data_IF_962124606694
#
_entry.id   IF_962124606694
#
_cell.length_a   1.000
_cell.length_b   1.000
_cell.length_c   1.000
_cell.angle_alpha   90.00
_cell.angle_beta   90.00
_cell.angle_gamma   90.00
#
_symmetry.space_group_name_H-M   'P 1'
#
loop_
_entity.id
_entity.type
_entity.pdbx_description
1 polymer ?
#
# COMPACT_ATOMS: atom_id res chain seq x y z
N UNK A 1 -15.38 0.12 9.55
CA UNK A 1 -14.46 0.40 8.89
C UNK A 1 -13.51 0.90 10.49
N UNK A 2 -13.75 1.53 11.26
CA UNK A 2 -13.17 1.68 12.62
C UNK A 2 -12.31 1.18 13.06
N UNK A 3 -13.22 0.33 13.93
CA UNK A 3 -13.04 -1.13 14.25
C UNK A 3 -11.78 -2.49 13.36
N UNK A 4 -11.89 -1.77 12.37
CA UNK A 4 -10.58 -2.97 11.43
C UNK A 4 -9.13 -2.03 11.13
N UNK A 5 -9.46 -0.18 11.28
CA UNK A 5 -8.19 0.38 10.90
C UNK A 5 -7.50 0.08 12.74
N UNK A 6 -8.92 0.09 14.01
CA UNK A 6 -8.10 -0.12 15.22
C UNK A 6 -7.49 -1.58 15.60
N UNK A 7 -8.34 -2.47 15.17
CA UNK A 7 -7.41 -4.17 15.12
C UNK A 7 -6.00 -4.31 14.27
N UNK A 8 -6.04 -3.22 12.83
CA UNK A 8 -4.17 -3.44 12.24
C UNK A 8 -3.49 -2.64 13.10
N UNK A 9 -4.38 -1.80 13.75
CA UNK A 9 -3.21 -0.50 14.49
C UNK A 9 -3.01 0.52 12.97
N UNK A 10 -3.62 0.85 11.64
CA UNK A 10 -3.01 1.38 10.64
C UNK A 10 -3.13 2.69 10.65
N UNK A 11 -2.00 3.07 10.94
CA UNK A 11 -1.39 4.38 11.35
C UNK A 11 -1.89 5.27 12.33
N UNK A 12 -2.46 6.18 12.02
CA UNK A 12 -3.29 7.26 12.96
C UNK A 12 -4.69 6.93 13.41
N UNK A 13 -4.78 5.80 13.36
CA UNK A 13 -6.51 5.25 12.81
C UNK A 13 -7.71 6.36 12.71
N UNK A 14 -7.20 7.30 12.49
CA UNK A 14 -8.26 9.10 12.24
C UNK A 14 -9.30 8.90 10.89
N UNK A 15 -10.35 8.65 11.15
CA UNK A 15 -11.66 9.08 10.28
C UNK A 15 -12.31 10.05 10.37
N UNK A 16 -11.87 10.87 11.26
CA UNK A 16 -12.93 12.21 11.77
C UNK A 16 -13.02 13.12 10.24
N UNK A 17 -12.13 13.12 9.40
CA UNK A 17 -12.07 13.96 8.07
C UNK A 17 -12.80 12.80 6.86
N UNK A 18 -13.97 12.16 7.13
CA UNK A 18 -14.29 11.24 6.60
C UNK A 18 -14.79 11.99 5.07
N UNK A 19 -15.05 13.17 4.63
CA UNK A 19 -15.54 14.07 3.19
C UNK A 19 -14.08 13.89 2.25
N UNK A 20 -13.00 14.15 2.98
CA UNK A 20 -11.53 14.02 2.74
C UNK A 20 -11.88 16.02 1.77
N UNK A 21 -10.64 16.41 1.80
CA UNK A 21 -10.51 17.84 1.03
C UNK A 21 -11.01 17.64 -0.30
N UNK A 22 -10.43 16.75 -1.11
CA UNK A 22 -10.52 16.57 -2.79
C UNK A 22 -11.94 15.66 -3.29
N UNK A 23 -12.76 15.60 -2.51
CA UNK A 23 -13.76 14.89 -2.87
C UNK A 23 -14.36 15.27 -4.31
N UNK A 24 -13.95 14.77 -5.36
CA UNK A 24 -14.32 15.12 -6.93
C UNK A 24 -15.70 14.46 -7.06
N UNK A 25 -16.00 13.37 -6.21
CA UNK A 25 -16.79 12.20 -6.62
C UNK A 25 -18.22 12.48 -5.36
N UNK A 26 -18.85 13.04 -5.58
CA UNK A 26 -20.17 13.99 -4.52
C UNK A 26 -21.06 12.77 -4.79
N UNK A 27 -21.29 11.92 -5.75
CA UNK A 27 -22.10 10.58 -6.27
C UNK A 27 -22.14 9.32 -5.80
N UNK A 28 -21.33 9.22 -4.79
CA UNK A 28 -21.95 8.33 -3.51
C UNK A 28 -20.70 8.80 -2.10
N UNK A 29 -21.59 9.20 -1.67
CA UNK A 29 -21.47 9.48 -0.29
C UNK A 29 -20.89 8.39 0.54
N UNK A 30 -20.97 7.11 0.20
CA UNK A 30 -20.32 6.15 0.87
C UNK A 30 -18.66 5.46 1.45
N UNK A 31 -18.45 6.18 0.39
CA UNK A 31 -17.18 6.08 -0.13
C UNK A 31 -16.37 7.14 -0.88
N UNK A 32 -16.65 8.86 0.06
CA UNK A 32 -15.97 9.55 -0.57
C UNK A 32 -14.68 9.76 0.03
N UNK A 33 -13.49 9.44 -0.60
CA UNK A 33 -12.24 10.56 -0.72
C UNK A 33 -11.70 10.66 0.69
N UNK A 34 -11.98 9.65 2.01
CA UNK A 34 -11.41 9.87 2.98
C UNK A 34 -9.55 9.68 3.61
N UNK A 35 -9.21 8.76 2.19
CA UNK A 35 -7.82 8.26 2.09
C UNK A 35 -7.09 9.31 1.02
N UNK A 36 -7.94 10.52 0.86
CA UNK A 36 -7.22 11.77 -0.41
C UNK A 36 -7.50 12.51 0.80
N UNK A 37 -5.65 13.41 0.96
CA UNK A 37 -5.64 14.37 1.99
C UNK A 37 -6.71 14.81 2.91
N UNK A 38 -6.79 13.19 3.56
CA UNK A 38 -7.91 13.46 4.30
C UNK A 38 -7.26 13.49 6.04
N UNK A 39 -7.87 13.01 7.45
CA UNK A 39 -7.13 12.90 8.82
C UNK A 39 -6.65 11.63 8.65
N UNK A 40 -6.87 10.50 7.70
CA UNK A 40 -6.10 9.12 8.02
C UNK A 40 -4.42 9.06 7.18
N UNK A 41 -3.91 9.00 8.16
CA UNK A 41 -2.30 9.11 7.72
C UNK A 41 -1.54 7.65 8.14
N UNK A 42 -0.70 7.59 7.55
CA UNK A 42 0.51 6.06 7.81
C UNK A 42 1.70 6.44 7.00
N UNK A 43 2.79 5.48 7.61
CA UNK A 43 4.07 5.89 7.59
C UNK A 43 4.80 4.38 6.89
N UNK A 44 5.37 4.88 5.83
CA UNK A 44 6.08 3.51 5.41
C UNK A 44 6.61 1.69 6.75
N UNK A 45 6.83 2.47 7.46
CA UNK A 45 7.30 1.68 8.52
C UNK A 45 5.49 0.60 8.99
N UNK A 46 4.45 1.55 9.82
CA UNK A 46 3.84 1.18 9.66
C UNK A 46 2.64 0.51 8.73
N UNK A 47 3.04 0.76 7.70
CA UNK A 47 2.23 -0.17 6.23
C UNK A 47 3.27 -1.46 6.22
N UNK A 48 4.04 -1.42 6.32
CA UNK A 48 4.92 -2.84 6.32
C UNK A 48 4.12 -3.84 7.83
N UNK A 49 3.92 -2.88 8.72
CA UNK A 49 3.78 -4.04 10.03
C UNK A 49 2.05 -4.32 9.98
N UNK A 50 1.55 -3.47 9.46
CA UNK A 50 -0.13 -3.84 8.91
C UNK A 50 0.08 -4.87 8.21
N UNK A 51 1.18 -5.08 6.69
CA UNK A 51 1.03 -6.20 6.08
C UNK A 51 1.30 -7.44 6.88
N UNK A 52 1.77 -6.91 7.69
CA UNK A 52 2.77 -8.60 8.91
C UNK A 52 1.23 -8.85 9.57
N UNK A 53 0.65 -7.85 9.55
CA UNK A 53 -0.93 -8.25 10.76
C UNK A 53 -1.80 -8.80 10.05
N UNK A 54 -1.87 -8.73 8.72
CA UNK A 54 -2.51 -9.53 7.03
C UNK A 54 -2.12 -10.81 6.82
N UNK A 55 -0.69 -10.95 6.52
CA UNK A 55 -0.58 -11.89 6.39
C UNK A 55 0.63 -13.15 7.07
N UNK A 56 0.78 -12.38 7.96
CA UNK A 56 1.68 -13.28 8.84
C UNK A 56 0.99 -14.70 9.82
N UNK A 57 1.89 -14.95 10.46
CA UNK A 57 1.41 -16.30 10.84
C UNK A 57 0.49 -15.86 12.00
N UNK A 58 0.59 -14.91 12.68
CA UNK A 58 -0.37 -14.39 14.36
C UNK A 58 -1.60 -14.15 13.46
N UNK A 59 -1.88 -13.99 11.84
CA UNK A 59 -2.77 -12.85 11.22
C UNK A 59 -4.31 -13.59 12.15
N UNK A 60 -4.94 -12.67 12.20
CA UNK A 60 -6.74 -12.67 12.58
C UNK A 60 -7.42 -12.68 11.16
N UNK A 61 -6.75 -12.93 10.42
CA UNK A 61 -7.45 -12.98 8.68
C UNK A 61 -7.70 -14.43 8.47
N UNK A 62 -8.56 -15.09 8.17
CA UNK A 62 -8.79 -16.21 7.40
C UNK A 62 -8.09 -16.50 6.41
N UNK A 63 -7.47 -17.95 6.08
CA UNK A 63 -6.60 -18.53 4.93
C UNK A 63 -7.06 -18.05 3.63
N UNK A 64 -8.48 -18.61 3.48
CA UNK A 64 -9.25 -17.62 2.45
C UNK A 64 -9.09 -16.04 1.80
N UNK A 65 -9.72 -15.20 3.18
CA UNK A 65 -9.16 -13.59 2.86
C UNK A 65 -7.72 -13.73 2.60
N UNK A 66 -6.97 -13.74 3.18
CA UNK A 66 -5.29 -13.52 2.90
C UNK A 66 -4.97 -14.30 1.47
N UNK A 67 -5.82 -15.42 0.60
CA UNK A 67 -5.34 -15.90 -0.07
C UNK A 67 -5.83 -15.13 -1.47
N UNK A 68 -7.19 -14.75 -1.45
CA UNK A 68 -8.08 -13.60 -2.30
C UNK A 68 -7.40 -12.49 -2.46
N UNK A 69 -6.64 -12.19 -1.10
CA UNK A 69 -6.10 -10.53 -1.22
C UNK A 69 -4.39 -11.09 -2.34
N UNK A 70 -3.40 -12.19 -1.66
CA UNK A 70 -2.40 -12.74 -2.63
C UNK A 70 -2.69 -12.68 -3.75
N UNK A 71 -4.23 -13.34 -4.21
CA UNK A 71 -4.40 -13.23 -5.70
C UNK A 71 -4.23 -11.89 -7.02
N UNK A 72 -5.35 -10.51 -5.86
CA UNK A 72 -5.04 -9.82 -6.69
C UNK A 72 -3.85 -9.03 -6.58
N UNK A 73 -2.75 -9.18 -5.83
CA UNK A 73 -1.66 -8.59 -5.43
C UNK A 73 -0.51 -9.19 -6.40
N UNK A 74 -0.20 -10.21 -6.46
CA UNK A 74 0.52 -11.06 -7.46
C UNK A 74 0.98 -10.43 -8.29
N UNK A 75 2.20 -9.91 -9.13
CA UNK A 75 2.76 -9.53 -9.65
C UNK A 75 2.71 -10.49 -11.08
N UNK A 76 2.66 -10.32 -12.30
CA UNK A 76 2.92 -11.13 -13.05
C UNK A 76 4.27 -11.53 -13.41
N UNK A 77 4.97 -12.69 -14.04
CA UNK A 77 6.13 -13.38 -13.45
C UNK A 77 7.25 -12.37 -14.45
N UNK A 78 6.79 -11.99 -15.27
CA UNK A 78 7.76 -11.28 -16.77
C UNK A 78 7.92 -9.32 -15.42
N UNK A 79 7.28 -9.19 -14.77
CA UNK A 79 7.95 -8.13 -14.16
C UNK A 79 8.33 -8.37 -12.56
N UNK A 80 8.72 -9.41 -12.07
CA UNK A 80 8.76 -10.29 -10.80
C UNK A 80 9.78 -11.00 -11.07
N UNK A 81 10.19 -11.67 -12.11
CA UNK A 81 11.53 -12.13 -12.06
C UNK A 81 11.04 -13.70 -12.09
N UNK A 82 12.23 -14.27 -11.20
CA UNK A 82 12.14 -15.49 -10.43
C UNK A 82 11.62 -15.18 -8.69
N UNK A 83 11.18 -14.44 -8.09
CA UNK A 83 10.45 -14.47 -7.18
C UNK A 83 9.20 -14.16 -6.96
N UNK A 84 8.50 -14.58 -6.14
CA UNK A 84 6.84 -14.60 -5.51
C UNK A 84 6.20 -13.34 -5.30
N UNK A 85 6.40 -12.35 -5.98
CA UNK A 85 5.75 -10.97 -5.05
C UNK A 85 4.55 -10.65 -5.41
N UNK A 86 3.90 -9.90 -4.32
CA UNK A 86 2.69 -9.27 -3.95
C UNK A 86 2.78 -8.16 -3.79
N UNK A 87 2.40 -7.23 -4.22
CA UNK A 87 2.50 -5.74 -3.94
C UNK A 87 0.82 -4.88 -4.91
N UNK A 88 0.72 -3.64 -4.16
CA UNK A 88 0.17 -2.84 -4.48
C UNK A 88 0.60 -1.31 -4.54
N UNK A 89 0.69 -0.68 -6.08
CA UNK A 89 0.89 0.52 -6.13
C UNK A 89 -0.21 2.10 -5.76
N UNK A 90 0.40 3.06 -5.24
CA UNK A 90 -0.74 3.36 -4.67
C UNK A 90 -0.25 4.96 -5.21
N UNK A 91 -1.08 6.16 -5.67
CA UNK A 91 -0.53 7.66 -5.92
C UNK A 91 -1.50 8.52 -5.02
N UNK A 92 -1.33 9.55 -4.34
CA UNK A 92 -2.26 11.21 -4.54
C UNK A 92 -1.83 11.88 -5.13
N UNK A 93 -2.84 12.82 -4.96
CA UNK A 93 -2.89 13.83 -6.15
C UNK A 93 -3.39 15.05 -5.59
N UNK A 94 -2.51 16.41 -5.75
CA UNK A 94 -2.71 17.68 -5.15
C UNK A 94 -2.55 18.84 -6.47
N UNK A 95 -3.72 19.72 -6.66
CA UNK A 95 -3.98 20.19 -7.76
C UNK A 95 -3.93 19.70 -9.18
N UNK A 96 -4.14 18.37 -9.52
CA UNK A 96 -3.83 17.64 -10.56
C UNK A 96 -2.14 16.54 -10.56
N UNK A 97 -1.61 17.24 -9.40
CA UNK A 97 -0.04 16.61 -10.06
C UNK A 97 -0.38 15.41 -8.82
N UNK A 98 1.10 14.24 -9.52
CA UNK A 98 1.16 13.61 -8.41
C UNK A 98 2.06 13.94 -7.37
N UNK A 99 1.40 14.04 -6.12
CA UNK A 99 2.49 14.69 -4.97
C UNK A 99 2.89 13.22 -4.10
N UNK A 100 2.49 12.36 -3.95
CA UNK A 100 3.18 10.85 -3.30
C UNK A 100 2.87 9.98 -4.43
N UNK A 101 3.53 8.71 -4.28
CA UNK A 101 3.62 7.27 -4.76
C UNK A 101 3.99 6.40 -4.04
N UNK A 102 3.41 5.16 -4.17
CA UNK A 102 3.41 4.09 -3.11
C UNK A 102 3.71 2.94 -3.81
N UNK A 103 4.30 2.26 -3.52
CA UNK A 103 4.00 0.56 -3.86
C UNK A 103 4.55 -0.44 -2.67
N UNK A 104 3.69 -1.20 -2.34
CA UNK A 104 3.58 -2.23 -0.47
C UNK A 104 3.57 -3.55 -1.47
N UNK A 105 3.83 -4.32 -0.28
CA UNK A 105 3.94 -5.73 -0.26
C UNK A 105 4.77 -6.84 0.30
N UNK A 106 4.52 -7.96 -0.23
CA UNK A 106 5.79 -8.42 0.21
C UNK A 106 6.30 -9.74 -0.81
N UNK A 107 7.45 -10.29 -0.62
CA UNK A 107 8.15 -11.03 -1.41
C UNK A 107 8.18 -12.66 -0.63
N UNK A 108 8.08 -13.58 -1.60
CA UNK A 108 8.51 -15.08 -1.30
C UNK A 108 9.29 -15.54 -1.27
N UNK A 109 10.70 -15.98 -0.74
CA UNK A 109 11.95 -16.31 -1.52
C UNK A 109 12.36 -17.44 -0.58
N UNK A 110 12.83 -18.85 -0.81
CA UNK A 110 13.74 -19.69 -0.39
C UNK A 110 12.80 -19.93 1.17
N UNK A 111 11.46 -20.18 1.57
CA UNK A 111 10.65 -19.82 2.43
C UNK A 111 10.67 -18.88 3.47
N UNK A 112 11.14 -17.77 3.03
CA UNK A 112 10.82 -16.30 4.00
C UNK A 112 10.35 -15.55 3.33
N UNK A 113 9.34 -14.66 4.00
CA UNK A 113 8.73 -13.67 3.54
C UNK A 113 9.58 -12.36 3.95
N UNK A 114 9.69 -11.21 2.81
CA UNK A 114 10.22 -9.93 3.46
C UNK A 114 9.42 -8.88 2.95
N UNK A 115 8.53 -8.19 3.99
CA UNK A 115 7.66 -7.37 3.69
C UNK A 115 8.14 -5.64 2.93
N UNK A 116 7.61 -5.14 2.23
CA UNK A 116 7.73 -3.70 1.69
C UNK A 116 7.65 -2.73 1.56
N UNK A 117 7.66 -1.45 1.59
CA UNK A 117 6.90 -0.28 1.15
C UNK A 117 8.09 0.86 1.10
N UNK A 118 8.01 1.18 -0.45
CA UNK A 118 8.86 2.48 -0.98
C UNK A 118 7.53 3.47 -0.87
N UNK A 119 7.98 4.36 -0.59
CA UNK A 119 7.22 5.81 -0.80
C UNK A 119 8.38 6.93 -1.37
N UNK A 120 7.84 7.57 -2.49
CA UNK A 120 8.39 8.90 -3.01
C UNK A 120 7.76 9.91 -3.05
N UNK A 121 8.37 11.20 -2.33
CA UNK A 121 7.55 12.14 -2.85
C UNK A 121 7.97 13.02 -3.85
N UNK A 122 6.94 14.20 -4.39
CA UNK A 122 7.33 15.13 -5.44
C UNK A 122 8.50 16.12 -5.21
N UNK A 123 9.48 16.26 -6.11
CA UNK A 123 10.21 17.02 -6.11
C UNK A 123 10.44 18.23 -6.27
N UNK A 124 11.23 19.38 -6.53
CA UNK A 124 10.83 20.73 -7.56
C UNK A 124 11.15 20.00 -9.06
N UNK A 125 12.03 18.88 -9.19
CA UNK A 125 12.04 18.70 -10.48
C UNK A 125 11.66 17.87 -11.53
N UNK A 126 10.59 16.99 -9.97
CA UNK A 126 10.41 15.67 -10.70
C UNK A 126 8.93 15.61 -9.94
N UNK A 127 7.80 15.02 -10.44
CA UNK A 127 6.83 14.57 -9.87
C UNK A 127 6.97 12.89 -9.23
N UNK A 128 6.15 12.67 -8.39
CA UNK A 128 6.02 11.22 -7.76
C UNK A 128 5.76 10.15 -8.56
N UNK A 129 5.97 9.14 -8.93
CA UNK A 129 5.86 8.36 -9.50
C UNK A 129 5.72 6.49 -9.19
N UNK A 130 4.57 6.47 -9.21
CA UNK A 130 3.93 4.95 -8.80
C UNK A 130 4.95 3.59 -9.41
N UNK A 131 5.39 3.60 -10.61
CA UNK A 131 5.90 2.92 -11.36
C UNK A 131 7.57 2.94 -10.76
N UNK A 132 7.94 4.07 -10.68
CA UNK A 132 9.80 4.19 -10.13
C UNK A 132 9.47 3.60 -8.53
N UNK A 133 8.41 3.76 -8.38
CA UNK A 133 8.55 2.95 -6.56
C UNK A 133 8.75 1.84 -7.09
N UNK A 134 7.96 0.91 -7.78
CA UNK A 134 8.20 0.07 -7.89
C UNK A 134 9.33 -0.74 -8.68
N UNK A 135 9.53 0.10 -9.31
CA UNK A 135 11.21 -0.61 -9.92
C UNK A 135 11.82 -0.45 -8.94
N UNK A 136 11.92 0.48 -8.07
CA UNK A 136 13.09 0.99 -6.99
C UNK A 136 13.03 -0.96 -5.97
N UNK A 137 11.30 -1.23 -5.72
CA UNK A 137 11.46 -2.01 -4.79
C UNK A 137 11.42 -3.78 -5.58
N UNK A 138 11.67 -3.64 -6.49
CA UNK A 138 12.13 -4.88 -7.57
C UNK A 138 13.45 -4.98 -7.72
N UNK A 139 14.04 -3.65 -8.14
CA UNK A 139 15.62 -3.84 -8.13
C UNK A 139 16.09 -4.16 -6.35
N UNK A 140 16.03 -3.94 -5.51
CA UNK A 140 16.00 -4.10 -4.23
C UNK A 140 15.65 -5.48 -3.77
N UNK A 141 14.33 -6.06 -4.30
CA UNK A 141 14.29 -8.00 -3.93
C UNK A 141 14.78 -8.54 -4.34
N UNK A 142 15.65 -8.38 -5.92
CA UNK A 142 16.38 -9.08 -6.60
C UNK A 142 17.62 -8.92 -6.60
N UNK A 143 17.96 -7.96 -5.72
CA UNK A 143 19.40 -7.77 -4.94
C UNK A 143 19.37 -8.54 -3.58
N UNK A 144 18.86 -8.66 -2.74
CA UNK A 144 18.60 -9.16 -1.39
C UNK A 144 18.40 -10.52 -1.18
N UNK A 145 17.89 -11.17 -2.47
CA UNK A 145 16.72 -12.91 -1.84
C UNK A 145 17.32 -13.20 -3.21
#
# INVERSE_FOLDING_TARGET
MQAELDRLSYGNCDLSDWEGRQNTNNKNPALTGFWIESSLRISPVEQVQVLERIFGADSAHSEETREALRQVMRLPDQEAGELAVYGKTGMGKAQGVVVDAWFTGFADADGRRVYFCVYLGETPEQDASSTRAKEIALQILSASL
#
